data_IF_842182766143
#
_entry.id   IF_842182766143
#
_cell.length_a   1.000
_cell.length_b   1.000
_cell.length_c   1.000
_cell.angle_alpha   90.00
_cell.angle_beta   90.00
_cell.angle_gamma   90.00
#
_symmetry.space_group_name_H-M   'P 1'
#
loop_
_entity.id
_entity.type
_entity.pdbx_description
1 polymer ?
#
# COMPACT_ATOMS: atom_id res chain seq x y z
N UNK A 1 -12.51 -1.03 -7.17
CA UNK A 1 -13.96 -0.34 -7.24
C UNK A 1 -14.08 0.75 -6.16
N UNK A 2 -14.21 2.09 -6.41
CA UNK A 2 -14.47 2.73 -5.63
C UNK A 2 -15.92 3.12 -6.05
N UNK A 3 -17.60 2.94 -5.53
CA UNK A 3 -18.57 4.01 -5.68
C UNK A 3 -18.97 5.16 -5.38
N UNK A 4 -19.10 6.31 -6.17
CA UNK A 4 -19.17 7.84 -5.87
C UNK A 4 -20.78 7.85 -6.12
N UNK A 5 -21.23 9.00 -5.83
CA UNK A 5 -23.02 9.22 -6.31
C UNK A 5 -23.51 8.84 -7.21
N UNK A 6 -22.91 8.97 -8.78
CA UNK A 6 -23.33 8.51 -9.94
C UNK A 6 -22.39 8.37 -10.50
N UNK A 7 -21.47 7.65 -10.10
CA UNK A 7 -20.38 7.49 -11.08
C UNK A 7 -19.37 6.24 -10.25
N UNK A 8 -18.41 5.21 -10.31
CA UNK A 8 -18.05 4.33 -10.05
C UNK A 8 -16.09 4.31 -10.75
N UNK A 9 -15.29 4.64 -9.44
CA UNK A 9 -14.01 4.66 -10.22
C UNK A 9 -13.56 3.11 -10.10
N UNK A 10 -13.09 2.33 -11.44
CA UNK A 10 -12.83 1.50 -11.64
C UNK A 10 -10.91 1.72 -11.59
N UNK A 11 -10.17 0.63 -11.25
CA UNK A 11 -8.84 1.14 -11.22
C UNK A 11 -8.23 -0.35 -11.12
N UNK A 12 -6.62 -0.79 -12.01
CA UNK A 12 -5.96 -1.55 -11.87
C UNK A 12 -4.28 -0.90 -11.35
N UNK A 13 -3.70 -2.12 -10.35
CA UNK A 13 -2.30 -1.37 -9.80
C UNK A 13 -1.41 -2.83 -10.13
N UNK A 14 -0.60 -2.48 -10.61
CA UNK A 14 0.58 -3.19 -10.83
C UNK A 14 1.84 -2.98 -10.15
N UNK A 15 2.35 -3.72 -9.14
CA UNK A 15 3.57 -3.71 -8.82
C UNK A 15 4.66 -4.22 -9.74
N UNK A 16 5.52 -3.15 -10.24
CA UNK A 16 6.42 -3.70 -10.85
C UNK A 16 7.61 -4.97 -10.09
N UNK A 17 7.92 -4.60 -8.97
CA UNK A 17 8.58 -5.38 -8.18
C UNK A 17 8.01 -7.21 -8.27
N UNK A 18 6.67 -7.09 -8.45
CA UNK A 18 5.76 -8.57 -8.53
C UNK A 18 5.86 -9.37 -10.24
N UNK A 19 6.32 -8.28 -11.35
CA UNK A 19 6.37 -9.04 -12.51
C UNK A 19 7.70 -9.68 -12.99
N UNK A 20 7.28 -10.97 -13.46
CA UNK A 20 8.48 -11.88 -14.08
C UNK A 20 9.53 -10.88 -14.44
N UNK A 21 10.72 -10.71 -14.91
CA UNK A 21 11.45 -9.90 -15.66
C UNK A 21 12.07 -10.48 -16.59
N UNK A 22 11.49 -11.84 -17.08
CA UNK A 22 11.62 -12.61 -17.98
C UNK A 22 10.40 -12.80 -19.04
N UNK A 23 9.29 -12.09 -18.78
CA UNK A 23 7.94 -11.92 -19.92
C UNK A 23 8.35 -10.00 -19.86
N UNK A 24 7.96 -10.77 -21.57
CA UNK A 24 8.12 -8.86 -22.01
C UNK A 24 6.28 -8.36 -21.19
N UNK A 25 6.99 -7.29 -20.95
CA UNK A 25 5.95 -5.83 -20.24
C UNK A 25 4.66 -5.52 -21.15
N UNK A 26 3.61 -5.93 -20.51
CA UNK A 26 2.00 -5.42 -20.90
C UNK A 26 2.37 -4.34 -20.54
N UNK A 27 1.51 -3.45 -21.44
CA UNK A 27 1.23 -2.01 -21.09
C UNK A 27 0.33 -1.95 -20.08
N UNK A 28 0.32 -1.55 -18.95
CA UNK A 28 -0.89 -1.36 -18.04
C UNK A 28 -2.52 -1.05 -18.85
N UNK A 29 -2.83 -0.33 -19.44
CA UNK A 29 -3.30 -0.03 -20.57
C UNK A 29 -4.67 -1.03 -20.85
N UNK A 30 -3.31 -2.05 -21.77
CA UNK A 30 -3.90 -3.02 -21.94
C UNK A 30 -4.50 -4.36 -20.98
N UNK A 31 -3.95 -4.62 -19.56
CA UNK A 31 -4.44 -5.07 -18.55
C UNK A 31 -5.53 -4.71 -18.05
N UNK A 32 -5.58 -3.21 -18.33
CA UNK A 32 -7.31 -2.13 -18.00
C UNK A 32 -8.69 -2.90 -18.70
N UNK A 33 -8.19 -2.80 -20.12
CA UNK A 33 -8.98 -3.22 -21.33
C UNK A 33 -9.26 -3.90 -20.98
N UNK A 34 -8.58 -5.75 -20.64
CA UNK A 34 -8.87 -6.74 -20.35
C UNK A 34 -9.62 -6.79 -19.15
N UNK A 35 -9.20 -6.40 -17.94
CA UNK A 35 -9.83 -6.86 -17.03
C UNK A 35 -11.74 -6.03 -17.05
N UNK A 36 -11.71 -4.84 -17.73
CA UNK A 36 -13.34 -4.37 -18.17
C UNK A 36 -13.85 -5.42 -18.61
N UNK A 37 -12.98 -5.75 -20.04
CA UNK A 37 -13.74 -6.74 -20.86
C UNK A 37 -14.49 -8.29 -19.82
N UNK A 38 -13.19 -8.46 -18.94
CA UNK A 38 -13.93 -9.69 -17.91
C UNK A 38 -14.99 -9.30 -17.13
N UNK A 39 -15.10 -8.19 -16.84
CA UNK A 39 -16.12 -7.95 -15.60
C UNK A 39 -17.66 -7.72 -16.80
N UNK A 40 -17.55 -7.25 -17.91
CA UNK A 40 -18.81 -6.79 -18.60
C UNK A 40 -19.19 -8.34 -19.35
N UNK A 41 -18.01 -9.51 -19.23
CA UNK A 41 -18.24 -11.26 -20.13
C UNK A 41 -19.02 -11.67 -18.55
N UNK A 42 -18.29 -11.72 -17.32
CA UNK A 42 -19.19 -11.98 -16.10
C UNK A 42 -20.39 -11.43 -15.40
N UNK A 43 -21.02 -10.43 -16.27
CA UNK A 43 -21.84 -9.61 -16.14
C UNK A 43 -21.77 -8.73 -14.53
N UNK A 44 -21.16 -8.27 -13.96
CA UNK A 44 -20.52 -7.46 -13.16
C UNK A 44 -20.29 -6.01 -13.82
N UNK A 45 -20.63 -5.57 -14.92
CA UNK A 45 -20.71 -4.43 -15.21
C UNK A 45 -21.93 -4.76 -16.35
N UNK A 46 -22.71 -3.45 -16.58
CA UNK A 46 -23.37 -3.69 -17.86
C UNK A 46 -22.29 -3.47 -19.39
N UNK A 47 -22.38 -3.85 -20.02
CA UNK A 47 -21.96 -4.39 -21.70
C UNK A 47 -21.84 -2.93 -22.47
N UNK A 48 -22.85 -2.37 -22.22
CA UNK A 48 -22.70 -0.51 -22.79
C UNK A 48 -22.28 0.27 -21.58
N UNK A 49 -21.58 -0.08 -20.46
CA UNK A 49 -20.94 0.47 -19.42
C UNK A 49 -20.14 1.35 -20.71
N UNK A 50 -20.25 3.04 -20.26
CA UNK A 50 -19.39 3.64 -20.43
C UNK A 50 -17.57 4.08 -19.50
N UNK A 51 -16.80 3.86 -20.28
CA UNK A 51 -15.13 4.48 -19.61
C UNK A 51 -14.96 5.41 -20.07
N UNK A 52 -14.73 6.05 -19.22
CA UNK A 52 -14.44 7.63 -19.12
C UNK A 52 -13.28 7.92 -18.39
N UNK A 53 -12.46 9.56 -18.77
CA UNK A 53 -11.56 9.85 -17.56
C UNK A 53 -10.29 8.85 -16.91
N UNK A 54 -9.65 7.69 -18.34
CA UNK A 54 -8.83 7.09 -18.47
C UNK A 54 -7.23 7.96 -17.89
N UNK A 55 -7.20 7.60 -16.85
CA UNK A 55 -6.01 7.95 -16.28
C UNK A 55 -4.72 7.24 -15.69
N UNK A 56 -3.33 7.24 -15.82
CA UNK A 56 -2.08 6.58 -15.26
C UNK A 56 -1.44 7.74 -14.57
N UNK A 57 -0.72 7.04 -13.20
CA UNK A 57 0.26 7.39 -12.78
C UNK A 57 0.99 6.36 -11.51
N UNK A 58 2.60 6.48 -11.54
CA UNK A 58 3.31 5.73 -11.07
C UNK A 58 3.08 6.43 -9.55
N UNK A 59 2.83 5.04 -8.76
CA UNK A 59 3.36 5.51 -7.24
C UNK A 59 4.50 5.29 -6.45
N UNK A 60 5.49 6.07 -5.98
CA UNK A 60 6.64 6.09 -5.37
C UNK A 60 6.21 5.22 -4.19
N UNK A 61 6.65 3.89 -4.12
CA UNK A 61 6.64 3.26 -2.91
C UNK A 61 6.99 3.16 -2.00
N UNK A 62 8.14 3.61 -1.75
CA UNK A 62 9.17 4.40 -0.58
C UNK A 62 9.52 5.16 -0.44
N UNK A 63 9.54 5.61 1.02
CA UNK A 63 10.28 6.86 1.46
C UNK A 63 12.02 7.02 0.94
N UNK A 64 11.91 8.40 0.37
CA UNK A 64 13.46 9.37 0.25
C UNK A 64 13.75 8.62 1.34
N UNK A 65 15.30 9.01 0.96
CA UNK A 65 16.34 8.88 2.21
C UNK A 65 16.48 10.02 3.21
N UNK A 66 16.45 10.77 2.52
CA UNK A 66 16.17 12.65 3.38
C UNK A 66 15.07 13.38 2.71
N UNK A 67 14.05 13.41 3.97
CA UNK A 67 13.00 14.25 3.85
C UNK A 67 12.89 15.59 3.69
N UNK A 68 13.77 15.73 4.40
CA UNK A 68 13.90 17.12 4.59
C UNK A 68 15.83 17.76 3.97
N UNK A 69 15.54 19.11 3.93
CA UNK A 69 17.04 20.04 3.88
C UNK A 69 17.49 21.17 4.14
N UNK A 70 17.88 22.25 4.48
CA UNK A 70 17.65 23.96 4.43
C UNK A 70 16.53 24.01 3.66
N UNK A 71 15.81 24.65 5.00
CA UNK A 71 14.51 25.27 4.41
C UNK A 71 13.40 25.09 3.44
N UNK A 72 13.51 23.15 3.49
CA UNK A 72 12.48 22.53 2.84
C UNK A 72 12.15 21.25 3.75
N UNK A 73 11.01 21.08 3.61
CA UNK A 73 10.59 19.67 3.78
C UNK A 73 9.84 18.82 2.24
N UNK A 74 9.79 17.74 2.56
CA UNK A 74 8.86 16.76 1.66
C UNK A 74 7.72 16.18 2.44
N UNK A 75 6.69 15.88 1.75
CA UNK A 75 5.71 15.39 2.74
C UNK A 75 4.40 14.82 1.83
N UNK A 76 3.88 13.52 1.85
CA UNK A 76 2.79 12.87 0.97
C UNK A 76 3.53 11.96 0.27
N UNK A 77 3.17 12.17 -0.92
CA UNK A 77 3.42 11.33 -1.98
C UNK A 77 5.58 11.92 -2.80
N UNK A 78 5.44 13.14 -2.36
CA UNK A 78 6.76 13.76 -2.67
C UNK A 78 7.63 13.25 -1.72
N UNK A 79 7.54 12.82 -0.56
CA UNK A 79 8.37 11.88 0.38
C UNK A 79 8.56 10.63 -0.18
N UNK A 80 7.65 9.81 -0.97
CA UNK A 80 7.33 8.45 -0.94
C UNK A 80 6.52 7.75 -0.13
N UNK A 81 5.96 8.78 0.65
CA UNK A 81 5.33 8.19 2.12
C UNK A 81 3.65 7.90 1.22
N UNK A 82 3.67 6.16 0.81
CA UNK A 82 2.84 5.67 -0.10
C UNK A 82 2.83 3.85 0.75
N UNK A 83 1.82 3.68 1.71
CA UNK A 83 1.62 2.25 1.77
C UNK A 83 1.79 1.52 1.18
N UNK A 84 2.88 0.11 0.87
CA UNK A 84 3.29 -0.85 -0.10
C UNK A 84 2.38 -1.89 -0.40
N UNK A 85 1.33 -1.81 0.63
CA UNK A 85 0.47 -2.71 0.19
C UNK A 85 -0.79 -2.15 -0.11
N UNK A 86 -1.22 -1.47 0.33
CA UNK A 86 -2.84 -1.36 -0.54
C UNK A 86 -2.70 0.37 -0.86
N UNK A 87 -1.47 0.69 -1.28
CA UNK A 87 -1.16 2.09 -2.38
C UNK A 87 -1.65 3.03 -1.84
N UNK A 88 -2.19 2.83 -0.14
CA UNK A 88 -3.16 4.57 0.07
C UNK A 88 -1.90 5.48 0.44
N UNK A 89 -2.09 6.65 0.04
CA UNK A 89 -1.44 7.40 0.37
C UNK A 89 -1.75 8.78 1.09
N UNK A 90 -3.50 8.66 1.51
CA UNK A 90 -4.01 10.35 1.95
C UNK A 90 -3.82 10.25 3.24
N UNK A 91 -3.78 9.13 4.04
CA UNK A 91 -3.45 9.22 5.70
C UNK A 91 -2.06 9.69 5.91
N UNK A 92 -1.02 9.32 5.04
CA UNK A 92 0.55 9.57 5.00
C UNK A 92 0.43 11.31 4.45
N UNK A 93 0.18 11.75 3.62
CA UNK A 93 -0.27 12.80 3.06
C UNK A 93 -0.45 13.59 4.48
N UNK A 94 -1.68 13.39 4.88
CA UNK A 94 -2.22 14.29 6.05
C UNK A 94 -1.33 14.08 7.33
N UNK A 95 -0.86 13.35 8.03
CA UNK A 95 -0.22 13.03 8.93
C UNK A 95 1.14 13.96 9.19
N UNK A 96 1.52 13.73 7.95
CA UNK A 96 3.36 14.04 7.23
C UNK A 96 3.38 15.42 7.49
N UNK A 97 2.28 15.79 6.52
CA UNK A 97 1.53 17.70 6.56
C UNK A 97 1.61 18.07 7.80
N UNK A 98 0.78 17.79 8.60
CA UNK A 98 1.17 18.19 10.13
C UNK A 98 2.34 17.94 11.00
N UNK A 99 3.01 16.88 11.05
CA UNK A 99 4.58 16.81 11.38
C UNK A 99 4.93 18.20 10.91
N UNK A 100 5.39 18.16 9.76
CA UNK A 100 5.72 19.19 9.04
C UNK A 100 5.41 20.78 9.43
N UNK A 101 4.26 20.90 9.61
CA UNK A 101 3.91 22.01 10.06
C UNK A 101 4.35 22.60 11.51
N UNK A 102 4.57 21.40 12.11
CA UNK A 102 4.69 21.57 13.98
C UNK A 102 6.18 22.20 13.43
N UNK A 103 6.91 21.28 12.55
CA UNK A 103 8.43 21.27 13.14
C UNK A 103 8.62 22.43 12.66
N UNK A 104 8.06 23.05 11.69
CA UNK A 104 8.45 24.48 10.75
C UNK A 104 8.11 25.96 11.46
N UNK A 105 6.84 25.54 12.19
CA UNK A 105 6.37 26.45 12.84
C UNK A 105 7.45 27.18 14.30
N UNK A 106 7.93 25.88 14.90
CA UNK A 106 8.50 25.65 16.11
C UNK A 106 9.96 25.84 15.35
N UNK A 107 10.56 25.93 14.09
CA UNK A 107 11.71 26.34 13.70
C UNK A 107 11.55 27.74 13.07
N UNK A 108 10.57 28.28 12.42
CA UNK A 108 10.32 29.86 12.61
C UNK A 108 10.14 31.08 13.50
N UNK A 109 9.98 30.42 15.00
CA UNK A 109 9.68 31.21 16.09
C UNK A 109 11.54 31.18 16.75
N UNK A 110 12.10 29.71 16.14
CA UNK A 110 13.64 30.26 16.72
C UNK A 110 13.92 31.14 15.71
N UNK A 111 13.77 30.62 14.42
CA UNK A 111 14.52 31.07 13.27
C UNK A 111 15.92 30.44 13.00
N UNK A 112 15.39 29.54 12.88
CA UNK A 112 16.27 28.17 12.30
C UNK A 112 15.32 27.03 11.90
N UNK A 113 15.48 27.11 10.70
CA UNK A 113 14.90 26.09 9.61
C UNK A 113 16.51 25.74 8.52
N UNK A 114 17.07 25.32 9.42
CA UNK A 114 18.48 24.40 9.07
C UNK A 114 18.31 22.75 8.39
N UNK A 115 19.32 22.16 7.96
CA UNK A 115 19.15 20.77 7.78
C UNK A 115 18.82 20.10 9.27
N UNK A 116 19.91 20.87 10.17
CA UNK A 116 20.31 19.83 11.50
C UNK A 116 18.97 19.95 12.00
N UNK A 117 17.98 21.43 12.02
CA UNK A 117 16.99 21.68 13.13
C UNK A 117 15.70 20.62 12.23
N UNK A 118 15.45 20.71 10.92
CA UNK A 118 14.86 20.24 10.06
C UNK A 118 14.72 18.35 10.02
N UNK A 119 16.10 17.94 10.49
CA UNK A 119 16.19 16.61 11.10
C UNK A 119 14.96 15.93 12.09
N UNK A 120 14.60 16.46 12.80
CA UNK A 120 13.38 16.64 13.50
C UNK A 120 12.31 15.73 12.82
N UNK A 121 12.08 16.41 11.65
CA UNK A 121 10.80 15.93 11.22
C UNK A 121 10.95 14.62 10.83
N UNK A 122 12.24 13.85 10.03
CA UNK A 122 12.27 12.50 9.78
C UNK A 122 12.36 11.93 10.99
N UNK A 123 12.76 12.41 12.21
CA UNK A 123 12.85 11.50 13.35
C UNK A 123 11.41 11.30 13.65
N UNK A 124 10.47 12.23 13.54
CA UNK A 124 9.15 12.28 14.04
C UNK A 124 8.01 11.45 12.84
N UNK A 125 8.58 11.81 12.10
CA UNK A 125 7.45 10.25 10.98
C UNK A 125 8.34 9.25 10.79
N UNK A 126 9.49 9.20 11.06
CA UNK A 126 10.04 7.87 11.06
C UNK A 126 9.38 6.62 12.16
N UNK A 127 9.56 7.55 13.49
CA UNK A 127 9.16 6.92 14.67
C UNK A 127 7.44 6.65 14.52
N UNK A 128 6.78 7.47 13.87
CA UNK A 128 5.31 7.64 14.15
C UNK A 128 4.58 6.27 13.01
N UNK A 129 4.99 6.35 11.69
CA UNK A 129 4.48 5.49 10.77
C UNK A 129 5.98 4.86 9.88
N UNK A 130 6.78 5.30 9.83
CA UNK A 130 8.19 5.09 8.81
C UNK A 130 8.47 3.74 9.01
N UNK A 131 8.90 3.13 10.31
CA UNK A 131 9.15 1.73 10.68
C UNK A 131 8.06 1.01 10.05
N UNK A 132 6.41 1.30 10.34
CA UNK A 132 5.70 0.01 9.86
C UNK A 132 5.60 0.39 7.82
N UNK A 133 6.21 1.60 7.22
CA UNK A 133 6.04 1.02 6.29
C UNK A 133 7.59 0.02 5.28
N UNK A 134 8.58 0.68 6.14
CA UNK A 134 9.47 -0.33 5.90
C UNK A 134 9.13 -1.63 6.43
N UNK A 135 8.64 -2.23 6.92
CA UNK A 135 8.32 -2.99 7.59
C UNK A 135 7.44 -4.18 6.35
N UNK A 136 6.32 -3.31 6.10
CA UNK A 136 5.58 -3.52 4.92
C UNK A 136 6.19 -3.67 3.55
N UNK A 137 7.23 -2.86 3.22
CA UNK A 137 7.90 -2.92 2.07
C UNK A 137 8.70 -3.76 1.99
N UNK A 138 8.98 -4.46 2.74
CA UNK A 138 9.90 -6.07 2.77
C UNK A 138 9.13 -7.22 2.44
N UNK A 139 7.74 -6.90 3.03
CA UNK A 139 6.75 -7.68 2.73
C UNK A 139 6.17 -7.65 1.69
N UNK A 140 5.85 -6.66 0.73
CA UNK A 140 5.43 -6.56 -0.68
C UNK A 140 5.73 -7.79 -1.33
N UNK A 141 7.38 -7.68 -1.21
CA UNK A 141 8.17 -8.51 -2.22
C UNK A 141 7.39 -9.99 -1.92
N UNK A 142 7.04 -9.97 -1.11
CA UNK A 142 6.00 -11.81 -0.79
C UNK A 142 4.53 -11.20 -1.05
N UNK A 143 4.30 -10.55 -0.47
CA UNK A 143 2.41 -10.15 -1.12
C UNK A 143 2.37 -10.55 -2.63
N UNK A 144 2.97 -10.13 -3.01
CA UNK A 144 3.11 -9.59 -4.93
C UNK A 144 3.07 -10.86 -5.64
N UNK A 145 3.68 -12.14 -4.99
CA UNK A 145 3.68 -13.50 -5.28
C UNK A 145 3.02 -13.99 -5.15
N UNK A 146 2.64 -14.02 -3.58
CA UNK A 146 1.61 -15.11 -2.88
C UNK A 146 -0.17 -14.62 -2.99
N UNK A 147 -0.20 -13.56 -3.40
CA UNK A 147 -1.56 -12.77 -3.12
C UNK A 147 -3.15 -14.05 -3.44
N UNK A 148 -3.09 -14.71 -4.40
CA UNK A 148 -3.69 -15.65 -4.32
C UNK A 148 -4.00 -16.70 -2.93
N UNK A 149 -2.54 -17.42 -2.95
CA UNK A 149 -2.99 -17.75 -1.93
C UNK A 149 -3.20 -17.77 -0.75
N UNK A 150 -3.10 -16.09 -0.23
CA UNK A 150 -3.23 -15.39 0.76
C UNK A 150 -4.39 -14.99 0.66
N UNK A 151 -5.46 -14.77 -0.23
CA UNK A 151 -6.64 -14.42 -0.64
C UNK A 151 -7.18 -15.78 -0.03
N UNK A 152 -6.85 -16.92 -0.84
CA UNK A 152 -7.14 -17.88 -0.40
C UNK A 152 -7.62 -18.59 1.17
N UNK A 153 -5.99 -18.50 1.78
CA UNK A 153 -6.31 -18.33 3.55
C UNK A 153 -7.36 -17.85 3.96
N UNK A 154 -7.09 -16.36 3.72
CA UNK A 154 -8.19 -15.06 4.57
C UNK A 154 -9.82 -15.33 4.25
N UNK A 155 -9.97 -16.36 2.72
CA UNK A 155 -11.44 -16.65 2.72
C UNK A 155 -11.85 -17.91 3.80
N UNK A 156 -10.58 -18.79 4.26
CA UNK A 156 -11.38 -20.22 4.87
C UNK A 156 -10.82 -19.77 6.24
N UNK A 157 -10.17 -18.67 7.09
CA UNK A 157 -9.86 -18.40 8.51
C UNK A 157 -10.11 -16.77 8.53
N UNK A 158 -11.47 -16.18 9.44
CA UNK A 158 -12.00 -15.11 10.02
C UNK A 158 -10.79 -14.75 10.92
N UNK A 159 -10.33 -15.27 11.91
CA UNK A 159 -9.13 -14.62 12.44
C UNK A 159 -7.98 -14.10 11.55
N UNK A 160 -7.06 -14.81 10.66
CA UNK A 160 -6.24 -14.50 9.87
C UNK A 160 -6.79 -13.38 8.77
N UNK A 161 -7.94 -13.32 8.42
CA UNK A 161 -8.90 -11.93 7.62
C UNK A 161 -8.85 -11.04 8.37
N UNK A 162 -9.53 -11.39 9.37
CA UNK A 162 -9.40 -9.39 10.28
C UNK A 162 -7.45 -9.57 10.54
N UNK A 163 -7.00 -9.96 10.65
CA UNK A 163 -5.39 -9.41 10.88
C UNK A 163 -4.92 -9.11 9.92
N UNK A 164 -4.80 -9.64 8.62
CA UNK A 164 -4.97 -9.10 7.60
C UNK A 164 -5.17 -7.47 7.33
N UNK A 165 -6.71 -7.86 6.87
CA UNK A 165 -7.25 -6.17 7.07
C UNK A 165 -7.27 -5.34 7.77
N UNK A 166 -6.78 -5.70 8.73
CA UNK A 166 -6.39 -4.86 10.14
C UNK A 166 -5.21 -4.00 10.03
N UNK A 167 -4.13 -4.69 9.53
CA UNK A 167 -2.77 -4.67 9.03
C UNK A 167 -3.14 -3.61 7.52
N UNK A 168 -3.67 -4.11 6.69
CA UNK A 168 -3.18 -3.52 5.63
C UNK A 168 -4.27 -2.36 5.59
N UNK A 169 -5.59 -2.15 6.28
CA UNK A 169 -6.21 -1.15 6.63
C UNK A 169 -5.50 0.22 7.39
N UNK A 170 -4.34 -0.46 7.93
CA UNK A 170 -3.59 0.97 8.72
C UNK A 170 -4.53 1.04 10.09
N UNK A 171 -5.40 -0.02 10.73
CA UNK A 171 -5.56 -0.03 12.01
C UNK A 171 -4.85 -0.79 13.13
N UNK A 172 -4.18 -1.83 13.00
CA UNK A 172 -3.44 -2.36 13.63
C UNK A 172 -1.39 -2.09 12.97
N UNK A 173 -0.89 -2.04 13.88
CA UNK A 173 0.38 -2.26 13.61
C UNK A 173 1.14 -3.22 13.12
N UNK A 174 1.46 -3.42 11.60
CA UNK A 174 2.12 -4.80 11.49
C UNK A 174 3.14 -5.00 11.90
N UNK A 175 3.99 -4.07 12.77
CA UNK A 175 5.10 -5.05 13.71
C UNK A 175 4.63 -5.06 14.79
N UNK A 176 3.87 -5.08 15.73
CA UNK A 176 3.42 -5.11 16.84
C UNK A 176 2.22 -7.02 16.70
N UNK A 177 2.09 -6.89 15.10
CA UNK A 177 1.25 -8.22 15.17
C UNK A 177 2.01 -9.29 14.00
N UNK A 178 2.87 -8.77 13.59
CA UNK A 178 3.72 -9.57 12.67
C UNK A 178 4.34 -11.47 13.14
N UNK A 179 4.51 -11.39 14.08
CA UNK A 179 4.49 -12.89 14.81
C UNK A 179 2.99 -13.53 14.58
N UNK A 180 2.14 -12.86 14.98
CA UNK A 180 0.90 -13.61 15.35
C UNK A 180 0.01 -13.82 13.44
N UNK A 181 0.74 -13.15 12.63
CA UNK A 181 0.73 -13.01 11.22
C UNK A 181 1.50 -14.02 10.78
N UNK A 182 2.56 -14.44 10.73
CA UNK A 182 3.64 -15.36 10.89
C UNK A 182 3.08 -16.81 11.02
N UNK A 183 2.73 -16.91 12.33
CA UNK A 183 2.01 -18.31 13.10
C UNK A 183 0.89 -18.42 12.44
N UNK A 184 0.15 -17.71 12.05
CA UNK A 184 -1.02 -18.40 11.63
C UNK A 184 -0.86 -18.77 10.22
N UNK A 185 -0.37 -17.91 9.28
CA UNK A 185 0.07 -18.49 8.13
C UNK A 185 0.34 -19.58 8.18
N UNK A 186 1.62 -20.06 8.92
CA UNK A 186 2.36 -21.23 8.79
C UNK A 186 1.40 -22.67 9.50
N UNK A 187 0.27 -22.23 10.64
CA UNK A 187 -0.70 -23.11 10.64
C UNK A 187 -1.35 -23.15 9.77
N UNK A 188 -1.91 -22.23 8.87
CA UNK A 188 -3.20 -22.55 7.82
C UNK A 188 -2.35 -23.27 6.65
N UNK A 189 -0.73 -23.11 6.09
CA UNK A 189 -0.32 -23.43 5.62
C UNK A 189 -0.19 -25.18 5.63
N UNK A 190 0.31 -25.19 6.90
CA UNK A 190 0.89 -26.94 7.67
C UNK A 190 -0.99 -27.73 7.31
N UNK A 191 -1.72 -26.88 7.84
CA UNK A 191 -3.32 -27.11 7.83
C UNK A 191 -3.93 -27.91 6.61
N UNK A 192 -3.71 -26.91 5.77
CA UNK A 192 -4.16 -27.33 3.81
C UNK A 192 -2.88 -28.62 3.89
N UNK A 193 -2.06 -28.84 3.87
CA UNK A 193 -0.77 -29.60 3.42
C UNK A 193 -1.57 -30.78 4.03
N UNK A 194 -1.77 -31.10 5.28
CA UNK A 194 -2.72 -32.33 6.17
C UNK A 194 -3.93 -32.91 5.30
N UNK A 195 -4.82 -31.67 4.82
CA UNK A 195 -6.39 -31.89 4.46
C UNK A 195 -6.82 -32.16 2.57
N UNK A 196 -5.43 -31.90 2.67
CA UNK A 196 -4.80 -32.51 0.87
C UNK A 196 -4.19 -33.78 0.38
N UNK A 197 -4.70 -34.50 1.48
CA UNK A 197 -4.81 -35.93 1.86
C UNK A 197 -5.76 -37.02 1.84
N UNK A 198 -6.95 -36.27 1.58
CA UNK A 198 -8.15 -36.70 2.27
C UNK A 198 -9.27 -36.69 1.09
N UNK A 199 -8.84 -36.37 -0.24
CA UNK A 199 -9.59 -36.23 -1.66
C UNK A 199 -9.05 -37.42 -2.31
#
# INVERSE_FOLDING_TARGET
MFPKKNTINIGIGEFQSALPKDKPRVPLKETYEKFIATLKEKNLLPRDFPVENLKGATLPIFPLENTYGDRVVLCGDAAGFINPITGEGIYYALVSGQLAAQVIAQGLKTKDLSYQFLSRYQNLWNDDFGRDLKALGRFNNQWGKDSEKIVRLMMRDKKFAKLIIGVTGGQISFRKYRTALILRYVYLALKNLFRTQEK
#
